data_IF_237599931906
#
_entry.id   IF_237599931906
#
_cell.length_a   1.000
_cell.length_b   1.000
_cell.length_c   1.000
_cell.angle_alpha   90.00
_cell.angle_beta   90.00
_cell.angle_gamma   90.00
#
_symmetry.space_group_name_H-M   'P 1'
#
loop_
_entity.id
_entity.type
_entity.pdbx_description
1 polymer ?
#
# COMPACT_ATOMS: atom_id res chain seq x y z
N UNK A 1 -27.81 9.82 -20.25
CA UNK A 1 -26.77 9.16 -20.05
C UNK A 1 -25.65 9.74 -19.00
N UNK A 2 -25.23 10.85 -19.56
CA UNK A 2 -24.23 11.65 -19.16
C UNK A 2 -24.58 12.05 -17.78
N UNK A 3 -25.99 12.05 -17.24
CA UNK A 3 -25.80 12.35 -15.47
C UNK A 3 -25.65 11.15 -14.46
N UNK A 4 -25.77 10.13 -14.94
CA UNK A 4 -25.18 8.57 -14.54
C UNK A 4 -24.10 9.03 -14.49
N UNK A 5 -22.71 9.29 -15.39
CA UNK A 5 -22.04 9.05 -15.40
C UNK A 5 -20.91 10.04 -14.73
N UNK A 6 -21.38 11.48 -14.54
CA UNK A 6 -21.27 12.34 -13.67
C UNK A 6 -21.43 11.53 -12.10
N UNK A 7 -22.80 10.90 -12.17
CA UNK A 7 -22.92 11.16 -10.10
C UNK A 7 -21.65 9.71 -10.35
N UNK A 8 -21.72 8.67 -11.29
CA UNK A 8 -20.70 7.87 -10.89
C UNK A 8 -18.91 8.21 -10.49
N UNK A 9 -18.70 9.30 -11.84
CA UNK A 9 -17.10 9.69 -10.91
C UNK A 9 -16.80 11.14 -10.39
N UNK A 10 -18.36 11.47 -9.72
CA UNK A 10 -18.04 12.16 -8.65
C UNK A 10 -18.03 11.36 -7.08
N UNK A 11 -19.23 9.92 -7.44
CA UNK A 11 -18.54 9.06 -6.31
C UNK A 11 -17.41 8.52 -6.41
N UNK A 12 -16.88 8.06 -7.11
CA UNK A 12 -15.37 7.70 -7.61
C UNK A 12 -14.57 8.71 -6.76
N UNK A 13 -14.75 9.89 -7.01
CA UNK A 13 -13.71 11.01 -6.39
C UNK A 13 -14.29 11.62 -4.94
N UNK A 14 -15.33 10.97 -4.39
CA UNK A 14 -15.55 11.27 -2.74
C UNK A 14 -14.92 9.53 -2.88
N UNK A 15 -15.06 8.67 -3.15
CA UNK A 15 -14.26 7.37 -2.62
C UNK A 15 -12.61 7.77 -2.70
N UNK A 16 -11.95 8.51 -3.68
CA UNK A 16 -10.42 8.56 -3.51
C UNK A 16 -10.47 9.22 -2.46
N UNK A 17 -11.10 10.84 -2.38
CA UNK A 17 -10.61 12.04 -1.69
C UNK A 17 -10.74 11.40 0.20
N UNK A 18 -11.68 10.65 0.07
CA UNK A 18 -11.93 10.04 1.45
C UNK A 18 -11.23 8.78 1.97
N UNK A 19 -10.48 8.59 0.84
CA UNK A 19 -9.43 7.13 1.07
C UNK A 19 -7.99 8.32 1.05
N UNK A 20 -7.58 9.19 0.58
CA UNK A 20 -6.85 10.20 0.94
C UNK A 20 -6.58 10.75 2.13
N UNK A 21 -7.64 11.13 2.65
CA UNK A 21 -7.92 11.38 3.69
C UNK A 21 -7.38 10.49 5.20
N UNK A 22 -8.41 9.31 4.63
CA UNK A 22 -8.06 8.23 5.71
C UNK A 22 -6.50 7.41 5.33
N UNK A 23 -5.28 8.09 4.97
CA UNK A 23 -4.19 7.25 4.35
C UNK A 23 -5.07 5.83 3.68
N UNK A 24 -6.22 5.54 2.60
CA UNK A 24 -6.70 4.51 2.41
C UNK A 24 -6.22 4.53 0.73
N UNK A 25 -6.32 3.47 0.14
CA UNK A 25 -6.33 3.73 -1.71
C UNK A 25 -7.56 2.84 -1.59
N UNK A 26 -9.13 3.52 -1.86
CA UNK A 26 -10.16 2.40 -2.48
C UNK A 26 -9.87 1.92 -3.76
N UNK A 27 -10.71 1.08 -4.38
CA UNK A 27 -10.90 0.52 -5.48
C UNK A 27 -12.25 0.97 -5.93
N UNK A 28 -12.80 1.94 -6.84
CA UNK A 28 -14.09 2.40 -7.10
C UNK A 28 -14.53 0.41 -8.04
N UNK A 29 -16.06 0.42 -7.60
CA UNK A 29 -16.71 -0.46 -8.08
C UNK A 29 -17.00 -0.26 -9.42
N UNK A 30 -17.27 -1.48 -10.55
CA UNK A 30 -17.97 -1.04 -11.84
C UNK A 30 -19.43 -0.77 -11.98
N UNK A 31 -19.86 -0.02 -12.66
CA UNK A 31 -21.72 -0.26 -12.40
C UNK A 31 -21.77 -1.79 -12.82
N UNK A 32 -23.35 -1.74 -12.46
CA UNK A 32 -23.57 -3.35 -12.36
C UNK A 32 -23.45 -4.23 -11.64
N UNK A 33 -22.27 -3.97 -10.90
CA UNK A 33 -21.27 -4.87 -9.87
C UNK A 33 -22.63 -5.84 -8.54
N UNK A 34 -23.62 -4.59 -8.64
CA UNK A 34 -24.56 -5.88 -7.83
C UNK A 34 -25.15 -6.99 -8.33
N UNK A 35 -25.45 -7.33 -9.78
CA UNK A 35 -26.04 -8.15 -10.48
C UNK A 35 -24.55 -9.31 -10.84
N UNK A 36 -23.50 -9.47 -10.43
CA UNK A 36 -22.29 -9.72 -10.94
C UNK A 36 -22.59 -11.80 -10.64
N UNK A 37 -22.76 -11.71 -8.81
CA UNK A 37 -23.14 -13.11 -8.72
C UNK A 37 -24.18 -13.74 -10.00
N UNK A 38 -25.56 -13.19 -10.42
CA UNK A 38 -26.06 -13.25 -10.94
C UNK A 38 -25.65 -13.97 -13.11
N UNK A 39 -24.86 -12.68 -12.93
CA UNK A 39 -24.43 -12.99 -14.35
C UNK A 39 -23.04 -14.27 -14.59
N UNK A 40 -21.84 -14.21 -13.19
CA UNK A 40 -21.25 -14.96 -13.38
C UNK A 40 -21.84 -17.08 -12.84
N UNK A 41 -22.83 -17.02 -12.72
CA UNK A 41 -24.17 -17.72 -12.18
C UNK A 41 -24.51 -18.42 -13.85
N UNK A 42 -25.28 -17.07 -14.63
CA UNK A 42 -25.62 -17.38 -16.35
C UNK A 42 -24.38 -18.06 -17.04
N UNK A 43 -23.48 -17.43 -17.11
CA UNK A 43 -21.93 -17.60 -17.55
C UNK A 43 -21.39 -18.85 -17.55
N UNK A 44 -21.78 -19.74 -16.18
CA UNK A 44 -21.22 -21.22 -15.88
C UNK A 44 -22.30 -22.07 -16.22
N UNK A 45 -23.45 -21.79 -16.16
CA UNK A 45 -24.88 -22.36 -16.94
C UNK A 45 -24.41 -22.79 -18.34
N UNK A 46 -24.49 -21.36 -19.05
CA UNK A 46 -24.45 -21.46 -20.69
C UNK A 46 -23.24 -21.71 -20.65
N UNK A 47 -22.44 -22.60 -19.88
CA UNK A 47 -20.61 -22.83 -20.72
C UNK A 47 -20.12 -21.89 -21.56
N UNK A 48 -20.28 -20.57 -21.02
CA UNK A 48 -19.36 -19.53 -21.44
C UNK A 48 -20.62 -18.85 -22.94
N UNK A 49 -21.41 -18.99 -23.28
CA UNK A 49 -21.94 -18.53 -23.82
C UNK A 49 -23.24 -17.04 -23.74
N UNK A 50 -23.69 -17.14 -22.38
CA UNK A 50 -24.39 -15.67 -22.04
C UNK A 50 -23.58 -14.95 -21.49
N UNK A 51 -22.96 -14.39 -21.87
CA UNK A 51 -22.10 -12.55 -21.55
C UNK A 51 -22.57 -11.81 -21.61
N UNK A 52 -23.36 -11.07 -20.51
CA UNK A 52 -23.03 -9.96 -20.38
C UNK A 52 -22.06 -8.44 -20.85
N UNK A 53 -22.24 -8.23 -22.34
CA UNK A 53 -20.84 -7.75 -22.33
C UNK A 53 -20.66 -6.32 -22.12
N UNK A 54 -21.55 -5.92 -21.68
CA UNK A 54 -21.59 -4.37 -20.69
C UNK A 54 -21.08 -4.60 -19.69
N UNK A 55 -21.35 -5.83 -18.62
CA UNK A 55 -21.27 -5.43 -16.99
C UNK A 55 -19.44 -6.11 -17.32
N UNK A 56 -19.51 -7.02 -18.29
CA UNK A 56 -17.56 -7.77 -18.95
C UNK A 56 -16.90 -6.01 -19.09
N UNK A 57 -17.51 -5.20 -20.14
CA UNK A 57 -16.35 -4.01 -19.95
C UNK A 57 -16.47 -3.18 -19.20
N UNK A 58 -17.41 -2.99 -18.61
CA UNK A 58 -17.50 -2.22 -17.48
C UNK A 58 -16.01 -2.81 -16.27
N UNK A 59 -16.65 -4.40 -15.77
CA UNK A 59 -15.44 -4.94 -14.98
C UNK A 59 -13.97 -4.56 -15.45
N UNK A 60 -13.63 -4.72 -16.83
CA UNK A 60 -12.38 -4.54 -17.44
C UNK A 60 -12.45 -3.11 -17.34
N UNK A 61 -13.29 -1.73 -17.87
CA UNK A 61 -12.80 -0.44 -17.13
C UNK A 61 -12.59 -0.64 -15.98
N UNK A 62 -12.53 -1.17 -15.05
CA UNK A 62 -12.28 -1.44 -13.75
C UNK A 62 -11.12 -1.52 -13.03
N UNK A 63 -10.65 -2.80 -13.89
CA UNK A 63 -9.69 -3.11 -13.52
C UNK A 63 -8.62 -2.44 -14.25
N UNK A 64 -8.31 -2.12 -15.36
CA UNK A 64 -7.75 -0.81 -15.83
C UNK A 64 -7.19 0.00 -14.85
N UNK A 65 -8.48 1.04 -14.52
CA UNK A 65 -8.22 1.54 -13.09
C UNK A 65 -7.49 1.23 -11.76
N UNK A 66 -7.49 0.24 -11.58
CA UNK A 66 -7.01 -0.47 -10.45
C UNK A 66 -6.02 -0.68 -10.79
N UNK A 67 -5.37 -1.36 -12.04
CA UNK A 67 -3.99 -1.45 -11.78
C UNK A 67 -3.28 -0.12 -12.19
N UNK A 68 -3.50 0.82 -12.45
CA UNK A 68 -2.87 2.11 -12.41
C UNK A 68 -3.19 2.45 -11.00
N UNK A 69 -4.09 2.33 -10.36
CA UNK A 69 -4.15 2.89 -8.86
C UNK A 69 -3.19 2.07 -7.83
N UNK A 70 -3.34 1.43 -8.06
CA UNK A 70 -2.33 -0.01 -7.25
C UNK A 70 -0.70 0.15 -7.57
N UNK A 71 -0.39 0.18 -9.00
CA UNK A 71 0.55 0.59 -9.51
C UNK A 71 1.11 1.88 -8.62
N UNK A 72 0.59 2.71 -8.33
CA UNK A 72 1.40 4.26 -7.81
C UNK A 72 1.45 3.82 -6.26
N UNK A 73 0.51 3.05 -5.81
CA UNK A 73 1.05 2.33 -4.42
C UNK A 73 2.31 1.58 -4.44
N UNK A 74 2.43 0.96 -4.82
CA UNK A 74 3.74 0.21 -5.06
C UNK A 74 4.84 0.73 -5.60
N UNK A 75 4.82 1.36 -6.25
CA UNK A 75 5.85 2.63 -6.50
C UNK A 75 6.37 3.71 -5.09
N UNK A 76 5.66 4.04 -4.33
CA UNK A 76 5.46 4.49 -3.40
C UNK A 76 6.43 4.03 -2.40
N UNK A 77 8.09 4.64 -2.13
CA UNK A 77 8.98 4.23 -1.09
C UNK A 77 9.12 5.10 0.07
N UNK A 78 10.28 4.66 1.08
CA UNK A 78 10.32 5.51 2.50
C UNK A 78 10.80 7.00 1.97
N UNK A 79 11.81 6.77 1.03
CA UNK A 79 12.29 8.06 0.89
C UNK A 79 11.45 9.49 0.71
N UNK A 80 10.21 9.11 0.46
CA UNK A 80 8.86 10.34 0.05
C UNK A 80 8.69 11.42 1.76
N UNK A 81 9.40 10.47 2.45
CA UNK A 81 9.46 10.98 4.32
C UNK A 81 10.34 12.69 3.81
N UNK A 82 11.51 12.20 3.39
CA UNK A 82 12.49 13.47 2.91
C UNK A 82 11.53 14.85 1.93
N UNK A 83 10.51 14.61 1.33
CA UNK A 83 9.95 15.12 0.08
C UNK A 83 8.62 15.91 0.79
N UNK A 84 8.22 15.63 1.87
CA UNK A 84 7.19 16.19 2.64
C UNK A 84 7.49 16.28 4.18
N UNK A 85 9.04 16.42 4.50
CA UNK A 85 9.22 17.67 5.37
C UNK A 85 10.98 17.81 5.56
N UNK A 86 11.32 18.75 5.90
CA UNK A 86 12.89 19.33 5.48
C UNK A 86 13.79 18.90 6.23
N UNK A 87 13.34 18.47 7.73
CA UNK A 87 14.15 17.68 9.10
C UNK A 87 13.20 16.60 9.23
N UNK A 88 12.83 15.47 8.36
CA UNK A 88 12.71 14.42 9.04
C UNK A 88 13.26 13.45 10.53
N UNK A 89 12.21 12.95 11.04
CA UNK A 89 12.94 12.36 12.07
C UNK A 89 13.15 11.14 12.24
N UNK A 90 13.63 10.16 12.53
CA UNK A 90 13.35 8.32 12.70
C UNK A 90 12.14 7.41 12.81
N UNK A 91 11.20 8.19 13.59
CA UNK A 91 10.05 7.83 13.05
C UNK A 91 8.98 7.76 12.65
N UNK A 92 9.45 9.04 11.43
CA UNK A 92 8.90 9.20 9.99
C UNK A 92 8.98 7.45 9.34
N UNK A 93 10.31 7.23 9.16
CA UNK A 93 10.05 5.88 8.63
C UNK A 93 9.19 4.98 9.19
N UNK A 94 9.06 4.81 10.65
CA UNK A 94 8.51 3.47 11.24
C UNK A 94 6.88 4.25 10.59
N UNK A 95 6.65 5.22 10.79
CA UNK A 95 5.08 6.02 10.88
C UNK A 95 4.86 5.48 9.13
N UNK A 96 5.52 5.30 7.97
CA UNK A 96 5.70 4.96 6.83
C UNK A 96 5.58 3.92 6.45
N UNK A 97 6.02 2.76 7.24
CA UNK A 97 5.79 1.65 7.06
C UNK A 97 4.45 1.40 7.71
N UNK A 98 4.01 1.33 8.77
CA UNK A 98 3.10 1.66 9.21
C UNK A 98 1.47 1.78 8.19
N UNK A 99 1.60 2.57 8.05
CA UNK A 99 1.02 2.96 7.17
C UNK A 99 0.54 2.65 5.66
N UNK A 100 2.05 1.84 5.51
CA UNK A 100 2.03 0.95 3.58
C UNK A 100 1.35 -0.12 4.32
N UNK A 101 1.15 -0.61 5.44
CA UNK A 101 0.76 -1.90 5.49
C UNK A 101 -0.52 -1.89 6.12
N UNK A 102 -1.39 -0.80 6.79
CA UNK A 102 -2.53 -0.32 6.78
C UNK A 102 -3.06 -0.10 5.27
N UNK A 103 -2.50 0.24 4.65
CA UNK A 103 -3.12 0.87 3.33
C UNK A 103 -3.20 -0.78 1.83
N UNK A 104 -1.93 -1.38 2.05
CA UNK A 104 -1.86 -2.61 1.71
C UNK A 104 -2.92 -3.86 2.18
N UNK A 105 -3.18 -3.78 3.25
CA UNK A 105 -4.41 -4.64 3.97
C UNK A 105 -5.74 -4.26 3.29
N UNK A 106 -5.79 -3.03 3.30
CA UNK A 106 -7.64 -2.33 2.88
C UNK A 106 -7.37 -3.19 1.26
N UNK A 107 -6.77 -2.45 0.36
CA UNK A 107 -6.34 -3.13 -1.27
C UNK A 107 -6.88 -4.70 -1.09
N UNK A 108 -6.10 -5.33 0.25
CA UNK A 108 -5.92 -6.80 -0.16
C UNK A 108 -7.47 -7.09 -0.09
N UNK A 109 -7.98 -6.87 1.10
CA UNK A 109 -9.49 -6.94 1.73
C UNK A 109 -10.50 -6.39 0.80
N UNK A 110 -10.46 -5.29 -0.10
CA UNK A 110 -10.84 -5.19 -0.80
C UNK A 110 -11.21 -5.86 -1.91
N UNK A 111 -9.72 -6.37 -2.63
CA UNK A 111 -9.56 -7.39 -3.74
C UNK A 111 -9.84 -8.91 -3.66
N UNK A 112 -10.46 -9.15 -2.14
CA UNK A 112 -10.97 -10.77 -1.79
C UNK A 112 -12.63 -10.30 -1.08
N UNK A 113 -13.02 -8.85 -1.35
CA UNK A 113 -14.50 -8.89 -1.46
C UNK A 113 -15.09 -10.09 -2.94
N UNK A 114 -16.44 -10.79 -2.03
CA UNK A 114 -16.71 -11.77 -2.84
C UNK A 114 -17.27 -11.38 -4.73
N UNK A 115 -17.51 -9.98 -4.47
CA UNK A 115 -18.16 -9.39 -5.54
C UNK A 115 -17.04 -9.54 -6.29
N UNK A 116 -16.14 -9.00 -6.48
CA UNK A 116 -14.52 -9.13 -6.77
C UNK A 116 -13.97 -10.52 -7.37
N UNK A 117 -13.89 -11.09 -6.51
CA UNK A 117 -14.00 -12.63 -7.23
C UNK A 117 -14.37 -12.73 -8.02
N UNK A 118 -16.10 -12.88 -8.14
CA UNK A 118 -16.81 -13.15 -9.07
C UNK A 118 -16.52 -12.53 -10.47
N UNK A 119 -15.95 -10.73 -9.93
CA UNK A 119 -15.26 -10.11 -11.45
C UNK A 119 -14.35 -11.07 -12.25
N UNK A 120 -13.44 -11.44 -11.03
CA UNK A 120 -12.75 -12.15 -12.02
C UNK A 120 -12.78 -13.55 -12.16
N UNK A 121 -13.58 -14.29 -11.79
CA UNK A 121 -14.22 -15.38 -12.55
C UNK A 121 -15.07 -15.35 -14.17
N UNK A 122 -15.49 -13.84 -14.17
CA UNK A 122 -16.16 -13.75 -15.35
C UNK A 122 -15.26 -13.58 -16.48
N UNK A 123 -13.94 -12.82 -15.82
CA UNK A 123 -12.88 -11.96 -16.88
C UNK A 123 -12.05 -14.08 -17.06
N UNK A 124 -12.41 -14.53 -16.61
CA UNK A 124 -11.83 -16.04 -16.42
C UNK A 124 -12.53 -16.66 -17.67
N UNK A 125 -13.31 -17.20 -17.57
CA UNK A 125 -14.63 -17.60 -17.93
C UNK A 125 -14.80 -17.15 -19.39
N UNK A 126 -14.59 -16.18 -19.72
CA UNK A 126 -15.08 -15.37 -21.09
C UNK A 126 -13.55 -14.73 -21.77
N UNK A 127 -12.38 -15.68 -21.48
CA UNK A 127 -10.99 -15.27 -21.69
C UNK A 127 -10.52 -14.20 -22.15
N UNK A 128 -10.90 -13.01 -21.26
CA UNK A 128 -10.71 -11.54 -20.94
C UNK A 128 -8.83 -11.28 -21.24
N UNK A 129 -8.52 -10.56 -22.20
CA UNK A 129 -7.16 -10.15 -21.92
C UNK A 129 -6.49 -9.84 -20.75
N UNK A 130 -7.85 -8.96 -20.03
CA UNK A 130 -7.56 -8.08 -18.91
C UNK A 130 -7.12 -9.23 -17.59
N UNK A 131 -7.72 -10.44 -17.69
CA UNK A 131 -7.67 -11.23 -16.60
C UNK A 131 -6.22 -11.81 -15.81
N UNK A 132 -5.16 -11.78 -16.97
CA UNK A 132 -4.08 -11.85 -16.57
C UNK A 132 -2.94 -10.37 -15.58
N UNK A 133 -3.72 -9.17 -15.58
CA UNK A 133 -3.36 -7.93 -15.68
C UNK A 133 -4.21 -7.97 -14.23
N UNK A 134 -5.26 -8.52 -13.76
CA UNK A 134 -6.17 -8.27 -12.61
C UNK A 134 -5.36 -9.84 -11.52
N UNK A 135 -4.95 -10.70 -12.24
CA UNK A 135 -3.66 -11.65 -11.02
C UNK A 135 -2.82 -10.96 -11.03
N UNK A 136 -1.82 -10.59 -11.91
CA UNK A 136 -0.94 -10.03 -11.45
C UNK A 136 -0.82 -8.65 -10.27
N UNK A 137 -1.54 -7.94 -10.76
CA UNK A 137 -2.21 -6.76 -9.43
C UNK A 137 -2.49 -7.43 -7.98
N UNK A 138 -2.71 -8.68 -8.04
CA UNK A 138 -3.56 -9.30 -6.62
C UNK A 138 -2.08 -9.89 -6.17
N UNK A 139 -1.26 -10.67 -6.67
CA UNK A 139 -0.15 -11.29 -6.47
C UNK A 139 1.35 -9.77 -6.60
N UNK A 140 1.28 -8.34 -6.56
CA UNK A 140 2.27 -8.03 -6.44
C UNK A 140 1.73 -7.15 -4.88
N UNK A 141 -0.22 -6.94 -4.74
CA UNK A 141 -0.33 -6.62 -3.37
C UNK A 141 -0.05 -7.39 -2.26
N UNK A 142 0.39 -8.84 -2.94
CA UNK A 142 0.31 -9.94 -1.76
C UNK A 142 1.84 -10.06 -1.06
N UNK A 143 2.31 -9.43 -2.28
CA UNK A 143 3.60 -10.04 -2.11
C UNK A 143 4.30 -8.73 -1.35
N UNK A 144 3.65 -7.27 -1.90
CA UNK A 144 4.21 -5.77 -0.78
C UNK A 144 3.88 -5.74 0.46
N UNK A 145 2.52 -6.48 0.73
CA UNK A 145 1.88 -6.72 2.26
C UNK A 145 3.01 -7.64 2.62
N UNK A 146 3.14 -8.57 2.31
CA UNK A 146 4.60 -9.52 3.17
C UNK A 146 5.74 -8.69 3.32
N UNK A 147 6.10 -7.60 2.49
CA UNK A 147 7.17 -6.74 2.60
C UNK A 147 7.08 -6.19 3.61
N UNK A 148 6.34 -5.05 3.42
CA UNK A 148 5.77 -4.43 4.59
C UNK A 148 5.58 -4.37 6.02
N UNK A 149 5.50 -5.94 5.81
CA UNK A 149 4.77 -6.50 7.51
C UNK A 149 5.66 -6.93 7.92
N UNK A 150 7.18 -7.85 7.33
CA UNK A 150 8.17 -8.23 7.54
C UNK A 150 9.30 -6.87 8.22
N UNK A 151 8.97 -5.88 7.34
CA UNK A 151 9.66 -4.52 7.65
C UNK A 151 9.47 -3.84 8.91
N UNK A 152 8.02 -3.57 9.22
CA UNK A 152 7.34 -3.12 10.31
C UNK A 152 7.60 -3.82 11.35
N UNK A 153 7.96 -5.14 11.39
CA UNK A 153 7.90 -6.30 12.44
C UNK A 153 9.77 -6.05 12.74
N UNK A 154 10.63 -6.04 11.95
CA UNK A 154 12.04 -5.85 11.99
C UNK A 154 12.10 -4.28 12.85
N UNK A 155 11.15 -3.47 12.20
CA UNK A 155 11.77 -1.96 12.71
C UNK A 155 11.19 -1.70 14.68
N UNK A 156 10.16 -2.54 14.63
CA UNK A 156 9.69 -2.76 16.36
C UNK A 156 10.49 -2.75 17.46
N UNK A 157 11.67 -3.30 17.52
CA UNK A 157 12.60 -3.26 18.12
C UNK A 157 13.00 -2.05 18.50
N UNK A 158 13.37 -1.07 16.81
CA UNK A 158 14.37 0.31 17.20
C UNK A 158 13.22 1.36 17.80
N UNK A 159 12.21 0.88 17.65
CA UNK A 159 11.29 2.20 18.41
C UNK A 159 11.19 2.44 19.92
N UNK A 160 11.50 1.33 20.53
CA UNK A 160 12.14 1.69 21.73
C UNK A 160 13.08 2.41 22.15
N UNK A 161 14.25 2.43 21.47
CA UNK A 161 15.81 2.90 21.47
C UNK A 161 15.29 5.00 20.86
N UNK A 162 14.22 4.61 19.93
CA UNK A 162 14.28 5.80 19.24
C UNK A 162 13.47 6.96 20.47
N UNK A 163 12.41 6.64 21.09
CA UNK A 163 11.98 7.27 21.84
C UNK A 163 12.64 7.51 23.06
N UNK A 164 14.11 6.86 23.31
CA UNK A 164 14.82 7.04 24.30
C UNK A 164 15.98 8.17 23.42
N UNK A 165 16.71 7.85 22.54
CA UNK A 165 17.01 8.92 22.29
C UNK A 165 16.06 10.54 22.27
N UNK A 166 14.70 11.03 22.15
CA UNK A 166 14.42 11.84 21.92
C UNK A 166 13.84 12.27 23.28
N UNK A 167 14.95 11.19 24.50
CA UNK A 167 14.18 11.73 25.92
C UNK A 167 15.55 11.63 26.65
N UNK A 168 16.66 12.08 25.76
CA UNK A 168 17.83 12.18 26.41
C UNK A 168 18.71 13.83 25.69
N UNK A 169 19.64 14.07 26.41
CA UNK A 169 19.96 15.52 25.99
C UNK A 169 21.39 14.86 25.61
N UNK A 170 21.98 15.41 24.45
CA UNK A 170 23.01 15.11 23.70
C UNK A 170 24.24 14.58 24.02
N UNK A 171 24.65 14.93 25.86
CA UNK A 171 25.60 14.56 26.26
C UNK A 171 25.43 12.75 26.46
N UNK A 172 24.45 12.44 26.85
CA UNK A 172 24.12 11.36 27.51
C UNK A 172 24.02 10.11 26.05
N UNK A 173 23.77 10.87 25.14
CA UNK A 173 23.34 10.11 23.78
C UNK A 173 24.37 9.35 23.34
N UNK A 174 25.56 9.53 23.87
CA UNK A 174 26.26 8.47 22.66
C UNK A 174 26.73 6.94 23.17
N UNK A 175 26.39 6.36 24.27
CA UNK A 175 25.84 4.67 24.85
C UNK A 175 25.03 4.62 23.63
N UNK A 176 23.77 5.81 23.65
CA UNK A 176 22.62 5.14 22.97
C UNK A 176 22.62 4.88 21.57
N UNK A 177 23.35 5.78 20.72
CA UNK A 177 24.17 5.98 19.17
C UNK A 177 24.54 4.81 18.91
N UNK A 178 25.46 4.43 19.73
CA UNK A 178 26.07 2.80 19.67
C UNK A 178 25.51 1.63 20.05
N UNK A 179 24.57 1.64 20.56
CA UNK A 179 23.61 0.79 20.83
C UNK A 179 22.19 1.02 19.53
N UNK A 180 21.88 1.91 19.06
CA UNK A 180 20.75 2.12 17.75
C UNK A 180 21.53 1.95 16.79
N UNK A 181 22.56 2.31 16.70
CA UNK A 181 23.54 1.60 14.89
C UNK A 181 24.25 0.29 15.25
N UNK A 182 24.01 -0.37 16.13
CA UNK A 182 23.86 -1.79 16.26
C UNK A 182 22.66 -3.10 15.83
N UNK A 183 21.89 -1.83 16.71
CA UNK A 183 20.40 -2.38 15.75
C UNK A 183 20.38 -2.43 14.65
N UNK A 184 20.74 -0.80 14.13
CA UNK A 184 20.27 -0.77 12.33
C UNK A 184 21.31 -1.62 11.86
N UNK A 185 22.41 -2.32 11.81
CA UNK A 185 22.92 -3.11 11.47
C UNK A 185 22.39 -4.92 11.46
N UNK A 186 21.96 -4.77 12.46
CA UNK A 186 21.06 -6.05 12.77
C UNK A 186 19.60 -6.40 12.01
N UNK A 187 19.19 -4.87 11.55
CA UNK A 187 17.66 -4.92 11.30
C UNK A 187 18.21 -5.10 9.56
N UNK A 188 19.63 -4.33 9.07
CA UNK A 188 20.17 -4.84 7.79
C UNK A 188 20.39 -6.13 7.81
N UNK A 189 21.12 -6.81 7.86
CA UNK A 189 21.45 -8.04 8.35
C UNK A 189 20.41 -9.32 8.31
N UNK A 190 19.53 -8.94 9.12
CA UNK A 190 18.36 -9.86 9.17
C UNK A 190 17.07 -9.87 8.69
N UNK A 191 16.60 -8.66 7.76
CA UNK A 191 15.30 -8.44 6.99
C UNK A 191 15.84 -8.33 5.42
N UNK A 192 15.16 -9.13 5.14
CA UNK A 192 15.83 -9.71 3.49
C UNK A 192 14.53 -8.46 2.46
N UNK A 193 13.80 -7.89 3.16
CA UNK A 193 13.08 -6.85 2.36
C UNK A 193 13.96 -5.35 3.07
N UNK A 194 14.68 -5.04 4.22
CA UNK A 194 15.32 -4.02 4.34
C UNK A 194 16.51 -3.85 4.10
N UNK A 195 17.68 -5.16 3.50
CA UNK A 195 18.34 -4.93 2.99
C UNK A 195 19.05 -4.15 2.59
N UNK A 196 18.49 -3.12 1.28
CA UNK A 196 19.32 -2.24 0.29
C UNK A 196 19.87 -0.86 1.40
N UNK A 197 20.75 -0.73 0.25
CA UNK A 197 21.84 0.29 1.42
C UNK A 197 20.55 1.77 1.10
N UNK A 198 20.06 1.69 0.12
CA UNK A 198 19.33 2.92 0.03
C UNK A 198 18.19 2.84 0.91
N UNK A 199 17.28 1.80 1.63
CA UNK A 199 16.81 2.07 2.75
C UNK A 199 17.76 2.14 4.03
N UNK A 200 18.77 1.42 4.18
CA UNK A 200 19.54 2.02 5.05
C UNK A 200 20.15 3.29 5.43
N UNK A 201 20.81 3.53 4.36
CA UNK A 201 21.26 5.27 4.04
C UNK A 201 19.95 6.29 4.84
N UNK A 202 18.75 6.10 4.26
CA UNK A 202 17.62 6.74 4.70
C UNK A 202 17.78 6.95 6.49
N UNK A 203 16.96 5.87 6.93
CA UNK A 203 17.94 5.54 8.29
C UNK A 203 18.39 6.15 8.96
N UNK A 204 19.60 6.12 8.20
CA UNK A 204 20.77 6.54 9.08
C UNK A 204 20.84 8.51 9.27
N UNK A 205 20.01 8.89 7.93
CA UNK A 205 19.56 10.64 7.66
C UNK A 205 18.79 10.72 8.72
N UNK A 206 17.66 10.14 8.46
CA UNK A 206 16.58 10.07 9.42
C UNK A 206 17.37 10.35 11.10
N UNK A 207 18.34 9.34 11.61
CA UNK A 207 18.75 9.37 12.83
C UNK A 207 20.18 10.55 12.86
N UNK A 208 20.48 11.34 11.88
CA UNK A 208 21.45 12.07 11.75
C UNK A 208 20.93 13.41 12.12
N UNK A 209 19.39 13.63 11.37
CA UNK A 209 18.47 14.74 11.63
C UNK A 209 18.12 14.33 13.04
N UNK A 210 17.98 13.86 13.41
CA UNK A 210 17.70 13.40 15.35
C UNK A 210 18.76 14.12 16.13
N UNK A 211 20.12 13.87 16.02
CA UNK A 211 21.19 14.10 16.75
C UNK A 211 21.18 15.93 16.49
N UNK A 212 21.20 16.32 15.24
CA UNK A 212 21.08 17.44 14.45
C UNK A 212 19.85 18.39 15.61
N UNK A 213 18.94 17.71 15.79
CA UNK A 213 17.60 18.64 16.41
C UNK A 213 17.68 18.45 17.77
N UNK A 214 18.85 17.86 18.64
CA UNK A 214 19.16 17.04 20.01
C UNK A 214 20.48 18.10 19.88
N UNK A 215 21.01 18.46 18.95
CA UNK A 215 21.86 19.83 19.04
C UNK A 215 21.85 21.15 19.32
N UNK A 216 20.60 21.34 18.37
CA UNK A 216 20.05 22.95 18.43
C UNK A 216 19.22 23.25 19.53
N UNK A 217 18.71 22.42 20.56
CA UNK A 217 17.97 22.38 21.80
C UNK A 217 19.43 22.59 22.87
N UNK A 218 20.68 22.50 23.01
CA UNK A 218 21.36 22.31 23.34
C UNK A 218 22.19 23.71 23.45
#
# INVERSE_FOLDING_TARGET
>A
EDVKRHVIDLKNTVYKVRGQINGQTLLPMPDGVSKVHQVEQRIIESNGEDVDLQLKSAIEGAVIKWVNQITDVLQETSSIVFKSSENPLPFAEVDFWRSRVSNLECIYDQLRDPRVKKMASILELTDSAYYPSFRSIFRNVVAALKEAKEITKYLKPLEKYLTKLEAVELTEADSLLKFLLHMVCLLWSNCKYYCSSAKVINLLLLICNQIIDMANKY
#
